data_IF_814083731575
#
_entry.id   IF_814083731575
#
_cell.length_a   1.000
_cell.length_b   1.000
_cell.length_c   1.000
_cell.angle_alpha   90.00
_cell.angle_beta   90.00
_cell.angle_gamma   90.00
#
_symmetry.space_group_name_H-M   'P 1'
#
loop_
_entity.id
_entity.type
_entity.pdbx_description
1 polymer ?
#
# COMPACT_ATOMS: atom_id res chain seq x y z
N UNK A 1 -15.08 8.41 -2.92
CA UNK A 1 -14.39 8.61 -1.90
C UNK A 1 -13.13 7.02 -2.48
N UNK A 2 -11.88 7.36 -1.55
CA UNK A 2 -10.96 6.02 -1.98
C UNK A 2 -10.87 4.84 -2.15
N UNK A 3 -12.46 4.25 -1.05
CA UNK A 3 -12.62 2.84 -1.37
C UNK A 3 -13.50 2.57 -2.79
N UNK A 4 -14.10 3.98 -3.04
CA UNK A 4 -14.60 3.70 -4.68
C UNK A 4 -14.18 3.91 -5.73
N UNK A 5 -13.11 4.24 -5.59
CA UNK A 5 -11.89 4.49 -6.62
C UNK A 5 -11.07 2.78 -6.38
N UNK A 6 -10.82 2.31 -5.47
CA UNK A 6 -10.24 1.25 -5.57
C UNK A 6 -11.19 -0.08 -6.06
N UNK A 7 -12.17 0.10 -5.73
CA UNK A 7 -13.52 -1.07 -5.67
C UNK A 7 -13.82 -0.91 -7.57
N UNK A 8 -13.52 0.19 -8.00
CA UNK A 8 -13.80 0.68 -9.15
C UNK A 8 -12.44 -0.40 -10.06
N UNK A 9 -11.40 -0.16 -9.61
CA UNK A 9 -9.34 -1.06 -10.30
C UNK A 9 -10.26 -2.79 -9.74
N UNK A 10 -10.77 -3.16 -8.87
CA UNK A 10 -11.11 -4.21 -8.86
C UNK A 10 -12.39 -5.11 -9.93
N UNK A 11 -12.80 -4.06 -9.55
CA UNK A 11 -14.41 -4.38 -10.72
C UNK A 11 -13.93 -4.26 -12.36
N UNK A 12 -12.78 -3.54 -12.54
CA UNK A 12 -12.58 -3.56 -14.01
C UNK A 12 -11.11 -4.81 -14.35
N UNK A 13 -10.89 -5.52 -13.47
CA UNK A 13 -10.18 -6.86 -13.35
C UNK A 13 -8.73 -5.89 -13.47
N UNK A 14 -8.12 -4.91 -12.73
CA UNK A 14 -6.84 -4.04 -12.46
C UNK A 14 -6.34 -4.29 -11.64
N UNK A 15 -6.45 -5.78 -11.29
CA UNK A 15 -5.77 -6.65 -9.97
C UNK A 15 -4.87 -6.12 -9.29
N UNK A 16 -4.52 -5.03 -8.17
CA UNK A 16 -3.61 -5.91 -7.21
C UNK A 16 -3.42 -6.96 -6.93
N UNK A 17 -2.76 -7.91 -6.76
CA UNK A 17 -2.63 -9.14 -6.61
C UNK A 17 -3.16 -9.26 -5.47
N UNK A 18 -3.77 -10.23 -4.48
CA UNK A 18 -3.80 -9.15 -3.06
C UNK A 18 -3.30 -10.36 -2.21
N UNK A 19 -3.00 -10.21 -1.01
CA UNK A 19 -2.23 -11.33 0.03
C UNK A 19 -3.20 -12.51 0.28
N UNK A 20 -3.01 -13.75 -0.07
CA UNK A 20 -3.95 -14.72 -0.09
C UNK A 20 -3.57 -15.01 1.82
N UNK A 21 -4.34 -14.76 2.64
CA UNK A 21 -4.27 -15.72 3.67
C UNK A 21 -5.02 -16.66 3.68
N UNK A 22 -4.98 -17.73 5.11
CA UNK A 22 -5.60 -19.18 4.36
C UNK A 22 -6.71 -19.18 4.52
N UNK A 23 -7.68 -17.97 4.56
CA UNK A 23 -8.97 -18.30 4.84
C UNK A 23 -9.94 -17.16 3.91
N UNK A 24 -8.77 -16.30 3.71
CA UNK A 24 -8.85 -14.57 3.34
C UNK A 24 -7.90 -13.60 2.70
N UNK A 25 -8.40 -13.23 1.45
CA UNK A 25 -7.88 -12.15 0.53
C UNK A 25 -7.42 -10.96 1.19
N UNK A 26 -6.52 -9.93 1.84
CA UNK A 26 -5.88 -9.05 1.76
C UNK A 26 -5.21 -8.02 0.88
N UNK A 27 -6.57 -7.16 0.45
CA UNK A 27 -5.93 -6.01 -0.74
C UNK A 27 -5.77 -4.71 0.47
N UNK A 28 -6.39 -4.42 0.81
CA UNK A 28 -6.52 -3.18 1.30
C UNK A 28 -7.25 -3.03 2.71
N UNK A 29 -6.64 -1.59 3.57
CA UNK A 29 -7.53 -1.72 4.90
C UNK A 29 -8.28 0.08 4.98
N UNK A 30 -8.50 0.74 5.05
CA UNK A 30 -9.25 2.01 5.58
C UNK A 30 -9.74 2.22 6.82
N UNK A 31 -8.77 3.25 7.74
CA UNK A 31 -8.99 3.49 8.54
C UNK A 31 -8.59 5.29 9.35
N UNK A 32 -9.96 5.62 9.16
CA UNK A 32 -10.08 7.47 9.43
C UNK A 32 -9.34 7.63 8.15
N UNK A 33 -7.42 8.57 8.40
CA UNK A 33 -7.33 9.30 7.29
C UNK A 33 -6.03 8.27 6.73
N UNK A 34 -6.28 7.12 7.70
CA UNK A 34 -5.16 5.99 6.65
C UNK A 34 -5.59 4.81 5.92
N UNK A 35 -4.13 5.01 4.87
CA UNK A 35 -5.01 4.05 4.02
C UNK A 35 -3.66 3.23 3.77
N UNK A 36 -4.09 1.56 4.05
CA UNK A 36 -2.71 0.73 3.59
C UNK A 36 -3.31 -0.38 2.16
N UNK A 37 -2.50 -0.31 1.07
CA UNK A 37 -2.51 -1.00 0.13
C UNK A 37 -1.79 -2.43 -0.17
N UNK A 38 -2.27 -3.67 -0.14
CA UNK A 38 -1.09 -4.59 -0.11
C UNK A 38 -1.52 -5.51 -1.18
N UNK A 39 -0.48 -5.83 -1.64
CA UNK A 39 -0.33 -7.13 -3.21
C UNK A 39 1.09 -7.36 -3.47
N UNK A 40 1.02 -7.91 -4.64
CA UNK A 40 1.88 -8.87 -5.22
C UNK A 40 2.83 -8.14 -5.26
N UNK A 41 4.32 -7.96 -5.41
CA UNK A 41 5.78 -7.34 -5.97
C UNK A 41 5.21 -7.53 -7.46
N UNK A 42 4.80 -6.27 -8.62
CA UNK A 42 4.94 -6.16 -10.18
C UNK A 42 4.86 -4.52 -10.51
N UNK A 43 5.50 -4.31 -11.37
CA UNK A 43 5.46 -3.09 -11.97
C UNK A 43 4.01 -2.87 -12.18
N UNK A 44 3.20 -3.48 -12.88
CA UNK A 44 2.06 -3.71 -12.90
C UNK A 44 1.22 -2.80 -11.56
N UNK A 45 1.14 -3.50 -10.71
CA UNK A 45 0.34 -3.74 -9.75
C UNK A 45 0.92 -2.76 -9.03
N UNK A 46 1.98 -1.74 -9.11
CA UNK A 46 2.81 -0.38 -8.59
C UNK A 46 1.88 0.30 -9.40
N UNK A 47 2.18 0.74 -10.43
CA UNK A 47 1.56 1.16 -11.49
C UNK A 47 0.15 1.69 -11.44
N UNK A 48 -0.74 0.73 -11.25
CA UNK A 48 -1.81 0.63 -11.04
C UNK A 48 -2.15 1.29 -9.78
N UNK A 49 -1.51 0.91 -9.05
CA UNK A 49 -2.30 1.63 -7.28
C UNK A 49 -1.77 3.27 -7.72
N UNK A 50 -0.76 3.23 -8.56
CA UNK A 50 -0.19 4.78 -8.35
C UNK A 50 -1.34 5.70 -9.33
N UNK A 51 -1.69 4.95 -10.59
CA UNK A 51 -2.44 5.59 -11.42
C UNK A 51 -4.23 5.75 -10.58
N UNK A 52 -4.60 4.59 -10.00
CA UNK A 52 -5.65 4.63 -9.35
C UNK A 52 -5.43 6.26 -8.24
N UNK A 53 -4.45 6.53 -7.32
CA UNK A 53 -4.54 7.37 -6.49
C UNK A 53 -3.97 9.13 -7.49
N UNK A 54 -3.18 8.98 -8.06
CA UNK A 54 -3.82 10.06 -9.04
C UNK A 54 -5.45 10.42 -9.65
N UNK A 55 -6.00 9.14 -9.97
CA UNK A 55 -7.18 9.26 -10.18
C UNK A 55 -8.02 9.78 -9.29
N UNK A 56 -7.93 9.64 -8.26
CA UNK A 56 -8.31 10.13 -6.88
C UNK A 56 -8.60 11.35 -6.72
N UNK A 57 -7.13 11.75 -6.29
CA UNK A 57 -6.98 12.95 -6.20
C UNK A 57 -7.28 13.82 -7.56
N UNK A 58 -7.33 13.49 -8.49
CA UNK A 58 -7.92 14.76 -9.88
C UNK A 58 -9.23 14.81 -9.31
N UNK A 59 -10.41 13.40 -9.17
CA UNK A 59 -11.77 13.25 -9.45
C UNK A 59 -12.19 13.58 -7.81
N UNK A 60 -11.32 14.27 -6.60
CA UNK A 60 -12.08 14.61 -5.35
C UNK A 60 -11.49 15.87 -5.12
N UNK A 61 -10.62 16.11 -5.67
CA UNK A 61 -10.03 17.88 -5.33
C UNK A 61 -8.74 17.53 -4.10
N UNK A 62 -8.93 16.03 -3.27
CA UNK A 62 -8.12 16.06 -2.45
C UNK A 62 -6.64 16.08 -2.70
N UNK A 63 -5.43 16.24 -1.69
CA UNK A 63 -4.12 15.90 -2.06
C UNK A 63 -3.55 14.80 -1.27
N UNK A 64 -2.87 13.95 -2.26
CA UNK A 64 -2.49 12.22 -1.35
C UNK A 64 -0.81 12.98 -1.05
N UNK A 65 -0.50 13.11 0.44
CA UNK A 65 0.28 13.13 0.74
C UNK A 65 1.55 11.97 0.25
N UNK A 66 2.03 12.03 -0.57
CA UNK A 66 3.15 10.89 -0.48
C UNK A 66 4.21 10.83 0.36
N UNK A 67 4.71 12.15 0.85
CA UNK A 67 5.79 12.62 1.94
C UNK A 67 5.63 11.70 3.41
N UNK A 68 4.04 11.79 3.54
CA UNK A 68 3.61 10.78 4.99
C UNK A 68 3.50 9.55 4.30
N UNK A 69 3.33 8.95 3.40
CA UNK A 69 2.86 7.77 2.87
C UNK A 69 4.41 7.22 2.92
N UNK A 70 4.28 5.46 2.97
CA UNK A 70 5.96 4.77 2.80
C UNK A 70 5.28 3.48 2.18
N UNK A 71 6.11 2.80 2.08
CA UNK A 71 5.75 1.56 1.22
C UNK A 71 7.12 0.56 1.57
N UNK A 72 6.70 -0.42 1.18
CA UNK A 72 7.13 -1.55 2.00
C UNK A 72 7.44 -3.25 0.67
N UNK A 73 8.59 -3.73 0.57
CA UNK A 73 8.33 -4.96 -0.69
C UNK A 73 9.02 -6.31 0.90
N UNK A 74 7.76 -6.79 0.44
CA UNK A 74 8.42 -8.18 1.45
C UNK A 74 8.60 -9.11 1.03
N UNK A 75 9.88 -9.74 1.22
CA UNK A 75 10.93 -10.51 0.24
C UNK A 75 11.66 -9.89 -1.09
N UNK A 76 11.89 -8.62 -0.94
CA UNK A 76 12.41 -8.07 -1.90
C UNK A 76 13.36 -7.26 -1.55
N UNK A 77 14.73 -7.42 -2.35
CA UNK A 77 15.97 -6.54 -2.32
C UNK A 77 15.55 -4.94 -2.11
N UNK A 78 16.53 -4.13 -1.15
CA UNK A 78 16.27 -2.76 -0.98
C UNK A 78 16.63 -2.26 -2.10
N UNK A 79 17.66 -2.08 -2.55
CA UNK A 79 17.64 -1.47 -4.28
C UNK A 79 16.63 -1.35 -4.52
N UNK A 80 15.55 -2.15 -4.98
CA UNK A 80 14.36 -2.59 -5.73
C UNK A 80 13.40 -1.52 -5.16
N UNK A 81 13.21 -1.25 -3.99
CA UNK A 81 12.43 -1.11 -3.02
C UNK A 81 12.77 0.56 -2.90
N UNK A 82 13.93 1.04 -2.42
CA UNK A 82 14.61 2.18 -3.12
C UNK A 82 13.82 2.94 -4.38
N UNK A 83 14.30 2.55 -5.39
CA UNK A 83 14.07 2.72 -6.80
C UNK A 83 12.81 3.26 -6.95
N UNK A 84 11.75 2.15 -6.51
CA UNK A 84 10.32 2.56 -6.31
C UNK A 84 10.00 3.57 -5.31
N UNK A 85 10.21 3.50 -4.09
CA UNK A 85 9.58 5.01 -2.80
C UNK A 85 10.48 5.93 -4.08
N UNK A 86 12.06 5.98 -4.55
CA UNK A 86 12.45 7.27 -5.11
C UNK A 86 11.03 7.81 -6.06
N UNK A 87 10.96 7.26 -6.68
CA UNK A 87 10.37 7.36 -8.25
C UNK A 87 8.79 7.68 -7.82
N UNK A 88 8.15 7.16 -6.28
CA UNK A 88 6.94 7.74 -5.91
C UNK A 88 7.02 8.92 -5.18
N UNK A 89 8.20 8.69 -4.79
CA UNK A 89 8.30 10.52 -3.74
C UNK A 89 7.57 9.85 -2.06
N UNK A 90 7.95 8.71 -1.71
CA UNK A 90 7.43 7.97 -0.47
C UNK A 90 8.97 7.74 0.47
N UNK A 91 8.31 7.24 1.46
CA UNK A 91 9.56 6.85 2.53
C UNK A 91 9.53 5.49 2.28
N UNK A 92 10.42 4.26 2.86
CA UNK A 92 10.78 3.06 3.11
C UNK A 92 10.05 2.93 4.40
N UNK A 93 8.92 1.65 4.34
CA UNK A 93 8.60 1.04 5.70
C UNK A 93 9.49 -0.16 5.89
N UNK A 94 10.41 0.19 7.17
CA UNK A 94 11.12 -1.05 7.38
C UNK A 94 10.55 -2.02 8.63
N UNK A 95 10.67 -3.12 9.08
CA UNK A 95 10.29 -3.65 10.65
C UNK A 95 11.08 -3.64 11.34
N UNK A 96 11.03 -3.35 12.75
CA UNK A 96 9.33 -3.73 12.93
C UNK A 96 9.02 -1.73 13.15
N UNK A 97 7.45 -1.88 12.51
CA UNK A 97 6.53 -0.57 12.51
C UNK A 97 5.71 -0.44 13.22
N UNK A 98 5.27 0.79 13.57
CA UNK A 98 3.52 1.06 14.15
C UNK A 98 2.61 1.72 13.22
N UNK A 99 1.73 0.44 13.43
CA UNK A 99 0.59 0.53 12.80
C UNK A 99 -0.82 0.85 14.41
N UNK A 100 -1.09 1.67 14.11
CA UNK A 100 -2.42 2.09 14.70
C UNK A 100 -2.65 1.95 16.53
N UNK A 101 -0.86 2.05 17.02
CA UNK A 101 -0.59 2.09 18.27
C UNK A 101 -0.09 0.15 18.27
N UNK A 102 -0.10 -0.49 17.36
CA UNK A 102 0.46 -2.36 17.22
C UNK A 102 1.74 -2.28 16.64
N UNK A 103 3.27 -2.88 17.20
CA UNK A 103 4.15 -3.13 16.51
C UNK A 103 3.89 -4.07 15.68
N UNK A 104 4.08 -4.21 14.35
CA UNK A 104 4.17 -5.07 13.41
C UNK A 104 5.32 -5.52 12.45
N UNK A 105 6.28 -6.71 12.62
CA UNK A 105 6.95 -7.20 12.31
C UNK A 105 8.13 -7.39 13.24
N UNK A 106 7.81 -6.95 14.37
CA UNK A 106 8.38 -7.40 15.38
C UNK A 106 8.87 -8.81 16.38
N UNK A 107 9.58 -9.36 16.65
CA UNK A 107 9.63 -10.50 17.50
C UNK A 107 9.04 -10.16 18.45
N UNK A 108 7.72 -10.88 19.17
CA UNK A 108 6.66 -11.06 19.99
C UNK A 108 8.15 -10.97 21.11
N UNK A 109 8.52 -10.53 22.10
CA UNK A 109 8.68 -11.37 23.39
C UNK A 109 7.79 -10.66 24.53
N UNK A 110 7.56 -12.75 24.65
CA UNK A 110 6.09 -12.64 25.78
C UNK A 110 6.99 -12.41 27.17
N UNK A 111 6.72 -11.60 28.01
CA UNK A 111 7.25 -11.15 29.18
C UNK A 111 6.33 -12.67 30.07
#
# INVERSE_FOLDING_TARGET
SLHLSFKRVEDAGMVMESLHLSSMTLSHMFYADDAIFMGQWSKQNIDTLMYMLKCFERASGLSINFSKSKFMGLAVSIEKVEEVTRHIGCGILNTPFSFLGSKVGGIYVSD
#
